data_IF_659278240697
#
_entry.id   IF_659278240697
#
_cell.length_a   1.000
_cell.length_b   1.000
_cell.length_c   1.000
_cell.angle_alpha   90.00
_cell.angle_beta   90.00
_cell.angle_gamma   90.00
#
_symmetry.space_group_name_H-M   'P 1'
#
loop_
_entity.id
_entity.type
_entity.pdbx_description
1 polymer ?
#
# COMPACT_ATOMS: atom_id res chain seq x y z
N UNK A 1 20.65 11.85 49.73
CA UNK A 1 20.25 12.63 49.45
C UNK A 1 20.42 12.72 47.97
N UNK A 2 19.63 12.76 47.14
CA UNK A 2 19.44 12.40 45.89
C UNK A 2 19.05 13.12 45.33
N UNK A 3 19.83 14.26 44.34
CA UNK A 3 19.22 15.71 44.22
C UNK A 3 18.32 15.11 42.31
N UNK A 4 17.41 15.19 42.09
CA UNK A 4 16.35 14.59 40.74
C UNK A 4 16.59 16.30 40.32
N UNK A 5 16.88 15.68 38.67
CA UNK A 5 17.70 16.49 37.82
C UNK A 5 16.51 17.18 37.36
N UNK A 6 16.39 18.90 37.09
CA UNK A 6 15.37 20.33 37.16
C UNK A 6 15.28 20.08 35.74
N UNK A 7 15.61 18.91 34.98
CA UNK A 7 15.00 19.02 33.37
C UNK A 7 13.61 18.81 32.94
N UNK A 8 12.48 18.19 34.16
CA UNK A 8 11.19 18.29 33.56
C UNK A 8 10.33 19.17 33.92
N UNK A 9 11.18 20.35 34.60
CA UNK A 9 10.01 21.38 34.32
C UNK A 9 10.20 22.89 33.59
N UNK A 10 10.95 21.95 32.33
CA UNK A 10 11.30 23.25 31.75
C UNK A 10 10.54 22.44 30.05
N UNK A 11 10.47 21.23 30.08
CA UNK A 11 9.65 20.13 29.34
C UNK A 11 8.11 20.96 29.60
N UNK A 12 7.66 20.41 30.30
CA UNK A 12 6.16 20.63 31.24
C UNK A 12 5.95 22.54 30.45
N UNK A 13 6.58 23.34 30.74
CA UNK A 13 6.53 24.43 30.58
C UNK A 13 6.22 24.73 29.11
N UNK A 14 6.88 24.38 28.18
CA UNK A 14 7.43 24.37 26.67
C UNK A 14 5.88 23.38 26.16
N UNK A 15 5.28 22.48 26.97
CA UNK A 15 3.98 22.06 26.80
C UNK A 15 2.88 22.37 26.75
N UNK A 16 2.97 23.59 27.82
CA UNK A 16 1.82 24.52 27.70
C UNK A 16 1.59 24.95 27.14
N UNK A 17 2.62 26.15 26.59
CA UNK A 17 2.91 27.09 25.61
C UNK A 17 2.33 26.40 24.48
N UNK A 18 2.74 25.77 24.00
CA UNK A 18 2.22 24.75 22.66
C UNK A 18 0.85 24.64 22.72
N UNK A 19 0.12 23.84 23.25
CA UNK A 19 -0.94 23.89 24.03
C UNK A 19 -2.03 24.80 23.81
N UNK A 20 -1.26 26.43 24.05
CA UNK A 20 -1.73 27.34 24.36
C UNK A 20 -2.06 28.08 23.15
N UNK A 21 -0.98 27.91 22.03
CA UNK A 21 -0.99 28.43 20.94
C UNK A 21 -1.70 27.38 19.67
N UNK A 22 -1.68 26.09 20.11
CA UNK A 22 -2.52 25.38 19.27
C UNK A 22 -3.94 26.05 19.54
N UNK A 23 -4.80 26.25 20.97
CA UNK A 23 -6.32 26.69 21.12
C UNK A 23 -6.56 27.67 20.36
N UNK A 24 -5.59 28.95 20.38
CA UNK A 24 -6.03 30.09 19.71
C UNK A 24 -5.78 29.66 18.56
N UNK A 25 -4.77 28.93 17.85
CA UNK A 25 -5.07 29.13 15.91
C UNK A 25 -6.43 28.14 16.06
N UNK A 26 -6.73 27.28 16.71
CA UNK A 26 -7.84 26.20 16.41
C UNK A 26 -9.49 27.09 16.53
N UNK A 27 -9.07 28.39 17.57
CA UNK A 27 -10.06 28.98 17.97
C UNK A 27 -9.76 30.30 16.76
N UNK A 28 -9.19 30.73 16.83
CA UNK A 28 -8.69 31.57 14.63
C UNK A 28 -9.83 30.93 13.65
N UNK A 29 -9.15 29.56 13.47
CA UNK A 29 -9.79 28.56 12.13
C UNK A 29 -10.91 28.39 12.39
N UNK A 30 -11.47 28.48 13.62
CA UNK A 30 -13.39 28.25 14.03
C UNK A 30 -13.65 29.58 13.43
N UNK A 31 -13.37 30.88 14.12
CA UNK A 31 -14.01 32.16 13.99
C UNK A 31 -13.98 32.15 12.28
N UNK A 32 -12.70 31.80 11.57
CA UNK A 32 -12.56 31.70 10.00
C UNK A 32 -13.65 31.20 9.60
N UNK A 33 -13.88 29.89 9.28
CA UNK A 33 -14.80 29.05 9.03
C UNK A 33 -16.19 29.61 9.41
N UNK A 34 -16.49 30.47 10.82
CA UNK A 34 -17.55 30.66 10.72
C UNK A 34 -17.84 32.17 9.71
N UNK A 35 -16.72 32.60 9.96
CA UNK A 35 -17.00 34.28 9.18
C UNK A 35 -17.25 33.90 7.55
N UNK A 36 -16.85 32.42 7.40
CA UNK A 36 -16.40 31.87 5.44
C UNK A 36 -17.87 31.62 5.66
N UNK A 37 -18.61 30.98 6.20
CA UNK A 37 -19.87 30.48 5.98
C UNK A 37 -20.72 31.62 5.80
N UNK A 38 -20.91 32.67 7.18
CA UNK A 38 -21.58 33.77 6.88
C UNK A 38 -21.55 34.71 5.41
N UNK A 39 -20.09 34.46 4.95
CA UNK A 39 -19.96 35.59 4.18
C UNK A 39 -20.61 34.83 2.95
N UNK A 40 -20.25 33.44 2.43
CA UNK A 40 -20.77 32.82 1.61
C UNK A 40 -22.56 32.89 1.81
N UNK A 41 -23.38 32.81 2.90
CA UNK A 41 -25.06 33.24 2.90
C UNK A 41 -24.89 34.44 2.16
N UNK A 42 -24.26 35.53 2.45
CA UNK A 42 -24.61 36.75 1.97
C UNK A 42 -24.42 37.03 0.44
N UNK A 43 -23.13 35.98 0.17
CA UNK A 43 -23.18 35.97 -1.55
C UNK A 43 -23.76 35.51 -1.76
N UNK A 44 -24.78 33.87 -1.56
CA UNK A 44 -25.83 34.05 -1.96
C UNK A 44 -27.03 34.35 -1.87
N UNK A 45 -27.40 35.27 -1.15
CA UNK A 45 -28.49 35.80 -1.04
C UNK A 45 -28.54 37.04 -1.83
N UNK A 46 -27.46 37.86 -2.68
CA UNK A 46 -27.49 39.25 -2.98
C UNK A 46 -27.70 38.52 -4.66
N UNK A 47 -28.00 37.35 -4.94
CA UNK A 47 -28.66 36.60 -6.22
C UNK A 47 -28.75 37.49 -7.84
N UNK A 48 -27.69 38.25 -7.68
CA UNK A 48 -27.58 39.07 -8.62
C UNK A 48 -26.24 38.84 -9.87
N UNK A 49 -25.78 37.47 -9.83
CA UNK A 49 -25.14 36.74 -10.82
C UNK A 49 -25.51 35.74 -10.97
N UNK A 50 -25.87 35.39 -12.18
CA UNK A 50 -26.69 34.41 -12.85
C UNK A 50 -25.70 33.49 -13.08
N UNK A 51 -25.09 32.68 -11.88
CA UNK A 51 -24.64 31.57 -12.19
C UNK A 51 -25.64 30.45 -12.00
N UNK A 52 -25.90 29.90 -13.18
CA UNK A 52 -26.66 28.95 -13.03
C UNK A 52 -26.89 27.77 -11.85
N UNK A 53 -27.39 27.64 -11.21
CA UNK A 53 -28.17 26.96 -10.25
C UNK A 53 -26.83 25.62 -9.79
N UNK A 54 -25.95 25.96 -9.17
CA UNK A 54 -25.09 24.62 -8.42
C UNK A 54 -26.28 23.61 -7.63
N UNK A 55 -25.44 22.86 -7.53
CA UNK A 55 -26.73 21.60 -7.14
C UNK A 55 -26.77 21.90 -5.78
N UNK A 56 -27.65 21.88 -5.16
CA UNK A 56 -27.92 21.84 -3.47
C UNK A 56 -27.24 20.88 -3.28
N UNK A 57 -26.29 21.03 -2.32
CA UNK A 57 -25.53 20.46 -1.51
C UNK A 57 -26.49 18.75 -0.82
N UNK A 58 -27.60 18.84 -0.57
CA UNK A 58 -28.13 18.07 -0.21
C UNK A 58 -28.33 17.04 -1.04
N UNK A 59 -28.11 16.66 -2.40
CA UNK A 59 -28.05 15.94 -2.92
C UNK A 59 -26.55 14.93 -2.71
N UNK A 60 -25.42 15.83 -2.50
CA UNK A 60 -24.02 14.95 -1.94
C UNK A 60 -23.66 14.38 -0.90
N UNK A 61 -24.52 14.76 0.28
CA UNK A 61 -25.07 14.08 1.45
C UNK A 61 -25.48 12.77 1.27
N UNK A 62 -26.69 12.49 0.46
CA UNK A 62 -27.30 11.95 0.09
C UNK A 62 -26.60 10.43 -0.37
N UNK A 63 -25.63 11.31 -1.78
CA UNK A 63 -24.64 9.57 -2.36
C UNK A 63 -23.78 9.57 -1.38
N UNK A 64 -23.10 10.25 -0.10
CA UNK A 64 -22.36 9.70 0.76
C UNK A 64 -22.82 9.03 1.75
N UNK A 65 -24.32 8.93 1.79
CA UNK A 65 -25.11 8.13 2.55
C UNK A 65 -25.21 6.43 2.50
N UNK A 66 -25.56 6.82 0.76
CA UNK A 66 -25.91 5.68 -0.20
C UNK A 66 -24.90 4.92 -0.31
N UNK A 67 -23.64 5.18 -0.09
CA UNK A 67 -22.10 4.22 -0.22
C UNK A 67 -21.70 4.04 0.85
N UNK A 68 -22.72 4.20 2.04
CA UNK A 68 -22.15 3.51 3.23
C UNK A 68 -23.20 2.77 3.19
N UNK A 69 -24.28 2.39 2.96
CA UNK A 69 -25.14 1.11 2.98
C UNK A 69 -25.17 -0.05 2.26
N UNK A 70 -24.30 -0.18 1.29
CA UNK A 70 -24.02 -1.56 0.67
C UNK A 70 -23.10 -2.20 1.04
N UNK A 71 -23.11 -2.76 2.17
CA UNK A 71 -22.20 -4.25 2.40
C UNK A 71 -23.51 -5.52 3.00
N UNK A 72 -24.26 -6.27 2.00
CA UNK A 72 -24.92 -6.96 2.01
C UNK A 72 -26.19 -7.05 2.07
N UNK A 73 -26.52 -7.29 0.43
CA UNK A 73 -27.76 -7.92 -0.15
C UNK A 73 -28.03 -7.56 -2.02
N UNK A 74 -28.44 -8.47 -2.77
CA UNK A 74 -28.35 -8.94 -4.13
C UNK A 74 -29.30 -7.73 -4.83
N UNK A 75 -28.58 -6.99 -6.22
CA UNK A 75 -28.99 -5.81 -6.71
C UNK A 75 -29.96 -6.36 -7.25
N UNK A 76 -31.07 -5.26 -7.02
CA UNK A 76 -31.94 -5.30 -8.00
C UNK A 76 -32.27 -4.01 -8.81
N UNK A 77 -31.83 -3.78 -10.18
CA UNK A 77 -31.65 -3.26 -11.25
C UNK A 77 -32.52 -1.38 -11.18
N UNK A 78 -32.04 -0.13 -11.21
CA UNK A 78 -32.32 0.66 -11.34
C UNK A 78 -31.63 1.49 -12.36
N UNK A 79 -32.15 1.32 -13.37
CA UNK A 79 -31.15 2.46 -14.51
C UNK A 79 -31.27 3.88 -14.03
N UNK A 80 -30.13 4.31 -14.72
CA UNK A 80 -29.63 5.90 -14.66
C UNK A 80 -29.24 6.30 -15.90
N UNK A 81 -29.71 7.00 -16.16
CA UNK A 81 -28.65 7.51 -18.12
C UNK A 81 -27.97 8.84 -18.02
N UNK A 82 -27.04 8.17 -19.27
CA UNK A 82 -25.12 8.61 -19.46
C UNK A 82 -25.58 10.07 -19.60
N UNK A 83 -24.85 11.37 -19.31
CA UNK A 83 -24.43 12.28 -19.78
C UNK A 83 -22.67 12.65 -20.03
N UNK A 84 -22.46 12.41 -21.19
CA UNK A 84 -21.40 12.86 -21.70
C UNK A 84 -20.94 14.36 -22.07
N UNK A 85 -20.01 14.99 -20.89
CA UNK A 85 -19.64 16.62 -21.47
C UNK A 85 -18.08 16.42 -21.01
N UNK A 86 -17.38 16.64 -22.21
CA UNK A 86 -16.15 16.83 -21.84
C UNK A 86 -15.23 18.02 -21.32
N UNK A 87 -14.72 18.24 -20.40
CA UNK A 87 -13.77 19.75 -20.17
C UNK A 87 -12.19 19.44 -19.97
N UNK A 88 -11.32 19.40 -20.87
CA UNK A 88 -10.17 19.86 -20.82
C UNK A 88 -9.83 20.51 -20.01
N UNK A 89 -8.63 20.71 -18.63
CA UNK A 89 -7.52 21.54 -18.64
C UNK A 89 -6.48 21.40 -17.71
N UNK A 90 -5.41 21.62 -18.61
CA UNK A 90 -3.93 22.05 -18.20
C UNK A 90 -3.56 22.17 -16.91
N UNK A 91 -3.05 20.95 -16.37
CA UNK A 91 -1.90 21.93 -15.21
C UNK A 91 -0.57 21.70 -15.54
N UNK A 92 0.55 21.87 -15.02
CA UNK A 92 1.81 22.60 -15.46
C UNK A 92 2.53 21.38 -14.43
N UNK A 93 3.06 20.24 -15.37
CA UNK A 93 3.96 19.45 -14.50
C UNK A 93 5.03 20.10 -13.86
N UNK A 94 5.19 19.57 -12.21
CA UNK A 94 6.34 19.63 -11.82
C UNK A 94 7.40 18.64 -11.78
N UNK A 95 9.03 19.01 -11.62
CA UNK A 95 9.84 18.13 -12.36
C UNK A 95 10.02 16.99 -11.63
N UNK A 96 9.59 15.76 -11.57
CA UNK A 96 10.10 14.35 -11.56
C UNK A 96 11.59 14.55 -11.28
N UNK A 97 12.06 13.96 -10.66
CA UNK A 97 13.36 13.29 -10.59
C UNK A 97 13.72 12.26 -11.28
N UNK A 98 14.35 12.49 -12.98
CA UNK A 98 14.65 11.57 -13.92
C UNK A 98 15.64 10.88 -13.34
N UNK A 99 15.69 10.20 -12.21
CA UNK A 99 17.18 8.91 -12.27
C UNK A 99 16.44 8.11 -11.65
N UNK A 100 15.92 7.42 -12.36
CA UNK A 100 15.61 5.67 -12.73
C UNK A 100 14.65 4.94 -13.35
N UNK A 101 14.67 5.79 -14.69
CA UNK A 101 14.76 5.20 -16.23
C UNK A 101 15.51 4.12 -16.47
N UNK A 102 15.41 2.71 -16.23
CA UNK A 102 16.17 1.90 -16.99
C UNK A 102 15.08 1.58 -18.21
N UNK A 103 15.43 1.35 -19.32
CA UNK A 103 15.01 1.06 -20.07
C UNK A 103 16.07 -0.93 -20.34
N UNK A 104 15.61 -1.84 -19.86
CA UNK A 104 16.14 -3.14 -20.02
C UNK A 104 15.30 -4.28 -20.72
N UNK A 105 14.04 -3.18 -20.86
CA UNK A 105 13.13 -4.34 -21.15
C UNK A 105 13.51 -5.39 -22.72
N UNK A 106 13.99 -4.57 -23.31
CA UNK A 106 14.42 -4.92 -24.64
C UNK A 106 15.99 -6.07 -23.92
N UNK A 107 16.72 -5.81 -23.41
CA UNK A 107 17.49 -6.79 -22.66
C UNK A 107 17.01 -7.80 -22.21
N UNK A 108 15.82 -7.83 -21.64
CA UNK A 108 15.52 -9.44 -20.95
C UNK A 108 14.46 -9.97 -22.21
N UNK A 109 14.07 -9.12 -22.87
CA UNK A 109 13.72 -9.62 -24.58
C UNK A 109 14.69 -10.80 -25.16
N UNK A 110 15.88 -10.15 -25.22
CA UNK A 110 17.38 -10.88 -26.26
C UNK A 110 17.57 -12.10 -25.29
N UNK A 111 17.18 -12.07 -23.92
CA UNK A 111 18.14 -12.97 -23.35
C UNK A 111 17.46 -14.51 -23.31
N UNK A 112 15.72 -13.85 -23.47
CA UNK A 112 14.80 -15.47 -24.10
C UNK A 112 15.15 -15.82 -25.22
N UNK A 113 15.50 -15.10 -26.28
CA UNK A 113 15.70 -15.65 -27.52
C UNK A 113 16.86 -16.28 -27.98
N UNK A 114 17.94 -16.27 -26.95
CA UNK A 114 19.63 -17.24 -26.78
C UNK A 114 19.04 -18.28 -26.15
N UNK A 115 18.32 -18.60 -25.60
CA UNK A 115 17.89 -20.03 -25.10
C UNK A 115 17.08 -20.90 -25.70
N UNK A 116 17.01 -21.41 -26.74
CA UNK A 116 15.68 -22.05 -27.70
C UNK A 116 16.02 -23.36 -26.41
N UNK A 117 15.12 -23.12 -25.57
CA UNK A 117 14.29 -24.32 -24.69
C UNK A 117 13.67 -24.83 -25.53
N UNK A 118 13.00 -25.79 -25.66
CA UNK A 118 12.37 -27.24 -26.76
C UNK A 118 10.63 -25.97 -26.31
N UNK A 119 9.96 -25.66 -27.38
CA UNK A 119 8.70 -25.39 -27.45
C UNK A 119 8.03 -26.57 -26.67
N UNK A 120 7.86 -26.00 -25.23
CA UNK A 120 6.81 -27.04 -24.56
C UNK A 120 5.61 -27.34 -25.77
N UNK A 121 5.09 -28.99 -26.01
CA UNK A 121 4.19 -29.10 -27.06
C UNK A 121 3.22 -28.80 -26.13
N UNK A 122 2.58 -27.33 -25.79
CA UNK A 122 1.64 -27.67 -24.50
C UNK A 122 0.42 -27.75 -25.22
N UNK A 123 -0.53 -29.12 -24.93
CA UNK A 123 -1.78 -29.41 -25.78
C UNK A 123 -2.50 -28.08 -25.55
N UNK A 124 -2.76 -26.60 -26.18
CA UNK A 124 -3.67 -26.19 -26.24
C UNK A 124 -5.27 -26.77 -26.39
N UNK A 125 -5.93 -26.61 -25.28
CA UNK A 125 -7.55 -26.95 -25.08
C UNK A 125 -8.36 -26.80 -26.21
N UNK A 126 -8.65 -27.40 -26.58
CA UNK A 126 -9.50 -27.08 -28.19
C UNK A 126 -10.95 -26.69 -27.74
N UNK A 127 -11.34 -25.65 -28.16
CA UNK A 127 -12.49 -24.57 -27.42
C UNK A 127 -13.62 -24.68 -28.39
N UNK A 128 -13.33 -25.38 -29.37
CA UNK A 128 -14.58 -25.56 -30.38
C UNK A 128 -15.37 -26.84 -29.27
N UNK A 129 -16.56 -26.07 -29.65
CA UNK A 129 -17.56 -26.72 -29.09
C UNK A 129 -17.99 -26.15 -27.56
N UNK A 130 -17.15 -25.46 -27.23
CA UNK A 130 -17.32 -24.99 -25.40
C UNK A 130 -18.71 -23.67 -25.29
N UNK A 131 -19.32 -23.54 -24.96
CA UNK A 131 -20.63 -22.76 -24.91
C UNK A 131 -20.12 -21.61 -24.55
N UNK A 132 -20.56 -20.44 -24.66
CA UNK A 132 -20.40 -18.89 -24.54
C UNK A 132 -20.56 -19.14 -22.59
N UNK A 133 -21.23 -19.72 -22.02
CA UNK A 133 -21.52 -19.27 -20.49
C UNK A 133 -20.43 -20.25 -19.81
N UNK A 134 -20.19 -21.38 -20.62
CA UNK A 134 -19.00 -22.31 -20.33
C UNK A 134 -17.86 -21.20 -20.26
N UNK A 135 -17.12 -20.55 -21.35
CA UNK A 135 -16.75 -19.65 -21.56
C UNK A 135 -15.82 -18.74 -20.67
N UNK A 136 -17.21 -18.37 -20.28
CA UNK A 136 -17.66 -16.82 -18.99
C UNK A 136 -16.94 -17.90 -17.29
N UNK A 137 -17.93 -18.75 -17.22
CA UNK A 137 -17.69 -19.47 -15.99
C UNK A 137 -15.98 -20.14 -16.19
N UNK A 138 -15.44 -20.81 -16.73
CA UNK A 138 -13.83 -20.90 -16.83
C UNK A 138 -12.82 -19.74 -16.75
N UNK A 139 -13.59 -18.63 -17.44
CA UNK A 139 -12.39 -17.20 -17.60
C UNK A 139 -13.01 -16.80 -15.54
N UNK A 140 -14.28 -16.88 -15.27
CA UNK A 140 -14.66 -16.56 -14.40
C UNK A 140 -13.39 -17.04 -12.91
N UNK A 141 -13.79 -18.89 -13.24
CA UNK A 141 -12.94 -19.34 -12.32
C UNK A 141 -11.31 -19.27 -12.32
N UNK A 142 -10.51 -19.01 -13.66
CA UNK A 142 -9.13 -18.78 -13.66
C UNK A 142 -9.52 -17.34 -12.71
N UNK A 143 -9.95 -16.41 -13.22
CA UNK A 143 -9.73 -14.94 -12.65
C UNK A 143 -10.02 -15.30 -10.96
N UNK A 144 -10.73 -16.33 -10.63
CA UNK A 144 -11.33 -16.20 -9.12
C UNK A 144 -12.35 -15.61 -8.35
N UNK A 145 -13.13 -15.22 -9.59
CA UNK A 145 -15.08 -14.31 -9.68
C UNK A 145 -14.64 -13.13 -9.91
N UNK A 146 -12.86 -12.42 -10.44
CA UNK A 146 -13.06 -10.82 -10.68
C UNK A 146 -12.74 -10.73 -12.30
N UNK A 147 -14.19 -11.04 -12.93
CA UNK A 147 -14.23 -10.36 -14.78
C UNK A 147 -15.64 -9.71 -14.71
N UNK A 148 -14.69 -8.14 -15.21
CA UNK A 148 -15.97 -7.83 -15.95
C UNK A 148 -16.29 -8.53 -17.36
N UNK A 149 -17.11 -8.68 -17.70
CA UNK A 149 -18.25 -9.41 -18.70
C UNK A 149 -18.30 -8.31 -19.75
N UNK A 150 -18.76 -7.27 -19.50
CA UNK A 150 -18.93 -5.81 -20.28
C UNK A 150 -17.62 -5.81 -21.32
N UNK A 151 -16.59 -6.05 -20.96
CA UNK A 151 -15.20 -5.58 -21.71
C UNK A 151 -15.19 -6.57 -22.76
N UNK A 152 -15.77 -8.26 -22.83
CA UNK A 152 -15.98 -9.43 -23.92
C UNK A 152 -17.42 -9.00 -24.98
N UNK A 153 -17.16 -9.02 -26.26
CA UNK A 153 -18.34 -8.77 -27.14
C UNK A 153 -18.49 -9.90 -28.11
N UNK A 154 -17.49 -10.62 -28.13
CA UNK A 154 -17.81 -11.77 -28.73
C UNK A 154 -16.91 -12.82 -28.00
N UNK A 155 -17.62 -13.99 -28.05
CA UNK A 155 -17.01 -15.90 -28.29
C UNK A 155 -15.23 -15.61 -28.54
N UNK A 156 -15.17 -15.31 -29.53
CA UNK A 156 -13.48 -14.52 -29.77
C UNK A 156 -12.47 -14.21 -29.06
N UNK A 157 -13.24 -13.16 -27.98
CA UNK A 157 -12.47 -12.33 -27.08
C UNK A 157 -12.78 -13.10 -25.72
N UNK A 158 -13.44 -13.83 -25.08
CA UNK A 158 -13.34 -14.56 -24.34
C UNK A 158 -12.47 -15.85 -24.54
N UNK A 159 -12.18 -16.19 -26.18
CA UNK A 159 -11.27 -17.59 -25.85
C UNK A 159 -10.05 -16.79 -25.60
N UNK A 160 -9.74 -15.76 -26.37
CA UNK A 160 -8.03 -14.83 -26.39
C UNK A 160 -7.91 -14.46 -24.94
N UNK A 161 -9.07 -13.92 -24.27
CA UNK A 161 -9.20 -13.74 -23.06
C UNK A 161 -8.44 -14.87 -21.97
N UNK A 162 -8.89 -16.47 -22.19
CA UNK A 162 -9.00 -17.37 -21.59
C UNK A 162 -7.02 -17.73 -21.63
N UNK A 163 -7.31 -17.66 -22.82
CA UNK A 163 -5.53 -18.47 -23.81
C UNK A 163 -4.46 -17.58 -22.99
N UNK A 164 -4.98 -16.07 -23.03
CA UNK A 164 -3.66 -15.59 -22.33
C UNK A 164 -3.53 -15.40 -21.28
N UNK A 165 -4.51 -16.01 -20.20
CA UNK A 165 -4.47 -15.80 -18.87
C UNK A 165 -4.10 -17.55 -18.58
N UNK A 166 -3.72 -18.57 -19.93
CA UNK A 166 -3.24 -20.04 -19.55
C UNK A 166 -1.95 -19.73 -19.84
N UNK A 167 -1.59 -18.80 -20.43
CA UNK A 167 0.31 -18.60 -21.45
C UNK A 167 0.54 -17.89 -20.29
N UNK A 168 -0.28 -17.14 -19.40
CA UNK A 168 0.28 -16.61 -18.02
C UNK A 168 0.51 -17.22 -16.87
N UNK A 169 -0.35 -18.35 -16.63
CA UNK A 169 -0.22 -19.76 -15.75
C UNK A 169 0.88 -20.29 -16.36
N UNK A 170 1.28 -20.82 -17.41
CA UNK A 170 2.31 -21.63 -18.00
C UNK A 170 3.84 -20.92 -17.97
N UNK A 171 3.49 -19.55 -17.93
CA UNK A 171 4.85 -18.66 -18.03
C UNK A 171 5.29 -18.75 -16.45
N UNK A 172 4.11 -18.58 -15.57
CA UNK A 172 4.24 -18.42 -14.37
C UNK A 172 4.70 -19.59 -13.33
N UNK A 173 4.45 -20.98 -14.14
CA UNK A 173 4.42 -22.46 -13.76
C UNK A 173 5.89 -22.60 -13.86
N UNK A 174 6.82 -22.47 -15.45
CA UNK A 174 7.65 -22.57 -15.59
C UNK A 174 8.73 -21.71 -15.07
N UNK A 175 8.78 -20.65 -14.42
CA UNK A 175 9.61 -19.12 -13.92
C UNK A 175 9.67 -19.85 -12.73
N UNK A 176 8.61 -20.65 -11.90
CA UNK A 176 8.66 -21.22 -10.71
C UNK A 176 9.42 -22.55 -10.87
N UNK A 177 9.20 -23.64 -11.77
CA UNK A 177 9.94 -24.48 -11.72
C UNK A 177 11.60 -24.03 -11.94
N UNK A 178 11.70 -23.35 -12.68
CA UNK A 178 13.61 -22.57 -12.70
C UNK A 178 13.92 -22.36 -11.50
N UNK A 179 13.16 -21.23 -10.93
CA UNK A 179 13.51 -20.89 -9.75
C UNK A 179 13.45 -21.86 -8.74
N UNK A 180 12.89 -23.17 -8.41
CA UNK A 180 12.96 -24.22 -7.58
C UNK A 180 14.20 -25.32 -7.98
N UNK A 181 14.76 -25.31 -9.37
CA UNK A 181 15.90 -25.50 -9.44
C UNK A 181 17.01 -24.96 -9.52
N UNK A 182 16.74 -23.70 -9.55
CA UNK A 182 17.58 -22.79 -8.68
C UNK A 182 18.13 -22.78 -7.42
N UNK A 183 17.32 -22.71 -6.59
CA UNK A 183 17.15 -22.87 -4.89
C UNK A 183 17.51 -24.35 -4.47
N UNK A 184 17.87 -25.44 -5.43
CA UNK A 184 18.01 -26.59 -5.53
C UNK A 184 19.40 -26.84 -5.51
N UNK A 185 19.95 -26.11 -6.62
CA UNK A 185 21.03 -26.36 -7.02
C UNK A 185 21.85 -25.22 -6.29
N UNK A 186 21.31 -23.90 -5.53
CA UNK A 186 22.15 -23.54 -4.45
C UNK A 186 22.07 -24.26 -3.17
N UNK A 187 21.13 -24.64 -2.64
CA UNK A 187 21.31 -25.76 -1.56
C UNK A 187 22.18 -26.77 -1.72
N UNK A 188 22.73 -27.40 -2.58
CA UNK A 188 23.53 -28.43 -3.08
C UNK A 188 25.12 -27.77 -3.13
N UNK A 189 25.07 -26.54 -3.94
CA UNK A 189 26.54 -25.71 -3.85
C UNK A 189 26.67 -25.14 -1.97
N UNK A 190 26.02 -24.75 -1.59
CA UNK A 190 26.44 -23.46 -0.64
C UNK A 190 27.49 -24.62 0.25
N UNK A 191 27.27 -25.91 0.51
CA UNK A 191 27.96 -26.61 1.41
C UNK A 191 29.70 -26.39 0.58
N UNK A 192 29.48 -26.98 -0.71
CA UNK A 192 30.81 -26.75 -1.21
C UNK A 192 31.40 -25.30 -1.21
N UNK A 193 30.52 -23.86 -1.51
CA UNK A 193 30.73 -22.60 -1.08
C UNK A 193 31.53 -22.63 0.46
N UNK A 194 31.05 -23.21 1.15
CA UNK A 194 31.35 -23.10 2.31
C UNK A 194 32.53 -24.02 2.96
N UNK A 195 32.71 -24.71 2.67
CA UNK A 195 34.33 -25.63 2.25
C UNK A 195 35.19 -25.03 1.64
N UNK A 196 35.03 -24.96 0.38
CA UNK A 196 36.12 -24.06 -0.54
C UNK A 196 36.57 -22.21 0.80
N UNK A 197 35.41 -21.94 1.17
CA UNK A 197 35.61 -20.94 2.26
C UNK A 197 36.22 -21.19 3.49
N UNK A 198 36.08 -21.95 3.81
CA UNK A 198 36.75 -22.83 5.40
C UNK A 198 37.97 -22.77 4.46
N UNK A 199 38.05 -23.71 3.26
CA UNK A 199 39.13 -24.03 2.83
C UNK A 199 40.19 -22.61 2.61
N UNK A 200 39.98 -21.64 2.40
CA UNK A 200 40.55 -20.55 1.90
C UNK A 200 40.90 -19.71 3.02
N UNK A 201 40.11 -20.05 4.24
CA UNK A 201 40.21 -19.23 5.31
C UNK A 201 41.67 -20.23 5.82
N UNK A 202 41.56 -21.29 5.67
CA UNK A 202 43.12 -22.04 6.33
C UNK A 202 44.13 -21.68 5.56
N UNK A 203 44.31 -21.61 3.93
CA UNK A 203 45.47 -21.03 3.67
C UNK A 203 45.80 -19.99 4.00
N UNK A 204 44.87 -18.68 4.16
CA UNK A 204 45.16 -16.93 4.64
C UNK A 204 45.96 -17.38 6.37
N UNK A 205 45.02 -18.04 6.65
CA UNK A 205 45.62 -18.06 8.10
C UNK A 205 46.65 -18.36 8.83
N UNK A 206 47.21 -19.74 8.14
CA UNK A 206 48.43 -20.35 7.77
C UNK A 206 49.95 -19.02 7.90
N UNK A 207 49.72 -17.81 7.46
CA UNK A 207 50.80 -17.33 7.09
C UNK A 207 50.85 -15.95 8.57
N UNK A 208 49.91 -16.18 9.22
CA UNK A 208 50.27 -15.62 10.53
C UNK A 208 51.01 -16.52 11.64
N UNK A 209 52.61 -16.33 11.49
CA UNK A 209 52.94 -16.48 12.51
C UNK A 209 54.31 -15.65 12.60
N UNK A 210 54.60 -14.78 13.35
CA UNK A 210 54.80 -14.88 15.04
C UNK A 210 53.84 -13.63 15.71
N UNK A 211 54.03 -13.64 17.22
CA UNK A 211 53.96 -12.54 18.01
C UNK A 211 53.50 -10.98 18.03
N UNK A 212 51.81 -11.13 17.22
CA UNK A 212 50.92 -9.77 17.21
C UNK A 212 50.34 -10.50 18.39
N UNK A 213 49.71 -9.66 19.06
CA UNK A 213 48.25 -9.97 20.11
C UNK A 213 47.39 -9.52 19.01
N UNK A 214 46.50 -10.82 18.81
CA UNK A 214 45.08 -10.73 17.79
C UNK A 214 44.16 -9.23 18.65
N UNK A 215 43.85 -8.12 18.31
CA UNK A 215 43.15 -7.46 19.22
C UNK A 215 42.17 -7.88 19.37
N UNK A 216 41.14 -7.85 20.31
CA UNK A 216 39.96 -8.57 21.37
C UNK A 216 38.88 -7.95 20.37
N UNK A 217 38.94 -6.64 18.90
CA UNK A 217 37.87 -6.50 18.20
C UNK A 217 37.71 -7.11 17.45
N UNK A 218 38.50 -8.22 16.73
CA UNK A 218 38.56 -9.49 15.74
C UNK A 218 38.02 -10.31 16.38
N UNK A 219 37.77 -11.09 17.59
CA UNK A 219 37.07 -12.03 18.50
C UNK A 219 34.98 -11.89 18.42
N UNK A 220 34.99 -10.44 18.00
CA UNK A 220 33.29 -10.61 17.11
C UNK A 220 33.07 -11.44 16.62
N UNK A 221 32.14 -12.59 17.39
CA UNK A 221 31.61 -13.79 16.89
C UNK A 221 31.08 -13.80 16.03
N UNK A 222 31.56 -14.34 14.28
CA UNK A 222 31.05 -14.18 13.25
C UNK A 222 29.46 -15.21 13.63
N UNK A 223 28.25 -14.71 13.89
CA UNK A 223 27.49 -15.08 13.86
C UNK A 223 27.24 -15.55 12.05
N UNK A 224 26.58 -16.77 11.85
CA UNK A 224 26.40 -17.09 10.61
C UNK A 224 24.85 -16.28 10.51
N UNK A 225 25.12 -14.72 10.74
CA UNK A 225 23.60 -14.03 10.00
C UNK A 225 23.90 -14.26 8.65
N UNK A 226 23.44 -14.97 7.87
CA UNK A 226 23.02 -14.81 6.60
C UNK A 226 22.35 -13.48 6.54
N UNK A 227 22.52 -12.70 5.50
CA UNK A 227 21.37 -11.34 5.52
C UNK A 227 20.31 -12.22 4.80
N UNK A 228 19.78 -12.23 6.34
CA UNK A 228 17.96 -12.48 6.53
C UNK A 228 17.05 -11.24 5.83
N UNK A 229 16.53 -11.41 4.62
CA UNK A 229 15.88 -10.15 3.51
C UNK A 229 14.99 -9.84 4.80
N UNK A 230 15.10 -8.60 4.88
CA UNK A 230 14.15 -7.91 5.64
C UNK A 230 12.57 -7.69 5.07
N UNK A 231 11.20 -8.79 5.03
CA UNK A 231 10.06 -8.16 4.32
C UNK A 231 9.34 -7.59 5.60
N UNK A 232 9.53 -6.08 5.44
CA UNK A 232 8.65 -5.11 6.43
C UNK A 232 7.36 -4.94 5.68
N UNK A 233 6.07 -5.18 6.42
CA UNK A 233 4.82 -4.95 5.77
C UNK A 233 3.95 -4.00 6.40
N UNK A 234 3.81 -2.92 6.34
CA UNK A 234 3.14 -1.85 6.97
C UNK A 234 1.63 -1.71 6.76
N UNK A 235 1.01 -1.77 7.32
CA UNK A 235 -0.34 -2.05 7.54
C UNK A 235 -1.50 -1.03 8.34
N UNK A 236 -2.32 -0.75 7.82
CA UNK A 236 -3.61 0.28 8.43
C UNK A 236 -4.08 -0.57 9.48
N UNK A 237 -3.60 -0.39 11.29
CA UNK A 237 -4.35 -1.00 11.87
C UNK A 237 -6.09 -0.57 12.05
N UNK A 238 -6.06 0.71 11.96
CA UNK A 238 -7.49 1.07 11.84
C UNK A 238 -8.65 0.43 11.39
N UNK A 239 -8.27 -0.07 9.64
CA UNK A 239 -9.10 -0.55 8.99
C UNK A 239 -8.84 -2.02 9.24
N UNK A 240 -8.18 -2.71 10.05
CA UNK A 240 -8.15 -4.30 10.91
C UNK A 240 -7.44 -4.75 9.57
N UNK A 241 -6.65 -4.16 9.25
CA UNK A 241 -5.80 -4.58 7.79
C UNK A 241 -4.74 -5.90 8.51
N UNK A 242 -4.48 -5.67 10.42
CA UNK A 242 -3.42 -6.70 10.82
C UNK A 242 -3.99 -8.30 10.61
N UNK A 243 -5.28 -8.57 10.46
CA UNK A 243 -5.63 -9.58 10.43
C UNK A 243 -5.13 -10.03 8.80
N UNK A 244 -5.16 -9.14 8.20
CA UNK A 244 -4.81 -9.96 6.53
C UNK A 244 -3.36 -9.54 6.39
N UNK A 245 -2.84 -9.35 7.21
CA UNK A 245 -1.31 -9.51 6.93
C UNK A 245 -0.82 -10.70 8.03
N UNK A 246 -1.46 -11.52 9.37
CA UNK A 246 -1.90 -12.58 9.75
C UNK A 246 -1.94 -13.25 8.67
N UNK A 247 -2.88 -13.31 7.72
CA UNK A 247 -3.49 -14.31 6.75
C UNK A 247 -2.58 -14.50 5.89
N UNK A 248 -1.86 -13.44 5.46
CA UNK A 248 -0.68 -13.40 4.21
C UNK A 248 0.46 -13.76 4.48
N UNK A 249 1.08 -13.81 5.90
CA UNK A 249 2.19 -14.57 6.78
C UNK A 249 2.25 -15.87 6.22
N UNK A 250 0.84 -16.41 7.21
CA UNK A 250 0.18 -17.49 6.94
C UNK A 250 0.59 -18.78 5.66
N UNK A 251 0.36 -17.88 4.51
CA UNK A 251 -0.20 -17.90 3.44
C UNK A 251 1.02 -18.17 2.73
N UNK A 252 1.83 -17.73 3.10
CA UNK A 252 3.41 -17.44 2.30
C UNK A 252 4.16 -18.80 3.37
N UNK A 253 4.01 -18.96 4.61
CA UNK A 253 4.39 -20.26 5.07
C UNK A 253 3.96 -21.35 4.85
N UNK A 254 2.55 -21.65 4.49
CA UNK A 254 1.88 -22.81 4.88
C UNK A 254 1.60 -23.28 3.14
N UNK A 255 0.89 -22.12 2.31
CA UNK A 255 0.59 -22.95 0.92
C UNK A 255 1.54 -23.15 0.07
N UNK A 256 1.42 -24.62 0.09
CA UNK A 256 2.35 -25.25 -0.81
C UNK A 256 2.31 -24.73 -2.40
N UNK A 257 1.40 -24.16 -2.53
CA UNK A 257 1.33 -23.10 -4.13
C UNK A 257 2.79 -22.45 -4.23
N UNK A 258 2.79 -21.29 -2.97
CA UNK A 258 3.28 -19.99 -2.46
C UNK A 258 4.37 -20.46 -1.84
N UNK A 259 4.77 -21.59 -1.08
CA UNK A 259 6.12 -21.68 -0.65
C UNK A 259 7.28 -21.64 -1.20
N UNK A 260 7.81 -20.22 -0.22
CA UNK A 260 9.26 -19.62 -1.17
C UNK A 260 10.72 -21.00 -0.02
N UNK A 261 10.81 -21.18 -1.20
CA UNK A 261 12.18 -22.23 -1.06
C UNK A 261 13.45 -21.84 0.31
N UNK A 262 12.81 -20.59 0.18
CA UNK A 262 14.00 -20.04 1.46
C UNK A 262 13.30 -19.25 2.25
N UNK A 263 12.48 -19.82 2.68
CA UNK A 263 11.34 -18.66 4.08
C UNK A 263 12.34 -18.31 5.01
N UNK A 264 13.25 -19.62 5.20
CA UNK A 264 14.26 -19.28 6.37
C UNK A 264 14.91 -17.99 6.80
N UNK A 265 15.33 -17.58 5.15
CA UNK A 265 16.29 -16.56 4.95
C UNK A 265 15.35 -15.17 5.31
N UNK A 266 13.87 -15.57 5.20
CA UNK A 266 13.37 -13.93 5.21
C UNK A 266 12.73 -13.52 6.74
N UNK A 267 12.98 -12.42 7.21
CA UNK A 267 12.62 -11.71 8.51
C UNK A 267 11.30 -10.81 8.45
N UNK A 268 10.43 -11.89 8.84
CA UNK A 268 9.00 -11.08 7.70
C UNK A 268 8.48 -10.04 9.63
N UNK A 269 8.39 -8.96 9.25
CA UNK A 269 7.87 -8.01 9.92
C UNK A 269 6.91 -7.10 9.63
N UNK A 270 5.88 -7.28 10.55
CA UNK A 270 4.72 -6.16 10.50
C UNK A 270 4.30 -5.00 11.43
N UNK A 271 4.40 -4.04 10.68
CA UNK A 271 4.59 -2.73 11.37
C UNK A 271 2.79 -2.43 11.14
N UNK A 272 2.09 -1.14 12.22
CA UNK A 272 1.08 -0.68 12.28
C UNK A 272 1.62 0.55 11.12
N UNK A 273 1.04 1.02 10.43
CA UNK A 273 1.35 2.45 9.57
C UNK A 273 1.53 3.98 9.82
N UNK A 274 2.84 4.20 9.69
CA UNK A 274 2.85 5.74 10.64
C UNK A 274 2.18 6.35 9.96
N UNK A 275 1.11 7.06 11.29
CA UNK A 275 0.61 7.75 11.16
C UNK A 275 1.07 9.33 11.46
N UNK A 276 1.06 10.75 11.31
CA UNK A 276 1.83 11.67 11.09
C UNK A 276 1.18 11.85 12.41
N UNK A 277 2.32 12.69 13.12
CA UNK A 277 1.23 13.42 14.63
C UNK A 277 1.05 14.75 14.28
N UNK A 278 0.93 15.06 13.47
CA UNK A 278 0.11 16.13 12.82
C UNK A 278 -1.61 15.66 12.38
N UNK A 279 -1.29 14.50 11.84
CA UNK A 279 -2.85 13.95 10.98
C UNK A 279 -3.78 13.72 12.18
N UNK A 280 -3.22 13.32 13.19
CA UNK A 280 -3.32 12.45 14.48
C UNK A 280 -4.14 13.78 14.94
N UNK A 281 -3.15 15.26 15.44
CA UNK A 281 -3.75 16.42 15.66
C UNK A 281 -4.53 16.99 15.11
N UNK A 282 -4.95 16.98 13.83
CA UNK A 282 -5.95 17.47 12.88
C UNK A 282 -6.89 16.58 13.30
N UNK A 283 -7.02 15.52 12.70
CA UNK A 283 -8.48 14.31 13.35
C UNK A 283 -9.29 14.89 14.79
N UNK A 284 -7.76 14.93 15.97
CA UNK A 284 -8.62 14.75 17.26
C UNK A 284 -9.08 16.76 17.13
N UNK A 285 -8.58 17.78 16.40
CA UNK A 285 -9.01 19.00 16.62
C UNK A 285 -10.11 19.15 15.76
N UNK A 286 -10.58 18.08 14.88
CA UNK A 286 -11.96 18.09 14.04
C UNK A 286 -13.69 17.09 15.05
N UNK A 287 -12.41 16.63 15.16
CA UNK A 287 -13.45 15.26 16.81
C UNK A 287 -13.66 16.71 17.84
N UNK A 288 -12.61 17.25 18.43
CA UNK A 288 -13.75 18.16 19.68
C UNK A 288 -14.22 19.56 18.53
N UNK A 289 -14.11 19.76 17.70
CA UNK A 289 -14.86 20.94 16.77
C UNK A 289 -16.23 19.80 16.71
N UNK A 290 -16.40 18.79 16.05
CA UNK A 290 -17.80 17.89 15.98
C UNK A 290 -18.50 18.25 17.04
N UNK A 291 -17.82 17.41 18.33
CA UNK A 291 -18.40 17.37 19.80
C UNK A 291 -19.21 18.88 19.68
N UNK A 292 -18.09 19.81 19.92
CA UNK A 292 -18.68 21.26 20.06
C UNK A 292 -19.97 21.83 19.17
N UNK A 293 -19.75 21.74 18.23
CA UNK A 293 -20.83 21.96 16.99
C UNK A 293 -22.05 21.40 17.78
N UNK A 294 -21.93 20.03 17.90
CA UNK A 294 -23.50 19.25 18.06
C UNK A 294 -23.57 19.55 19.41
N UNK A 295 -22.94 19.96 20.31
CA UNK A 295 -23.81 20.58 21.84
C UNK A 295 -23.91 21.99 21.61
N UNK A 296 -23.55 22.88 20.49
CA UNK A 296 -24.24 24.04 20.12
C UNK A 296 -25.64 23.84 19.66
N UNK A 297 -25.40 22.36 18.66
CA UNK A 297 -26.87 22.30 18.05
C UNK A 297 -27.80 21.76 18.63
N UNK A 298 -27.26 21.24 19.96
CA UNK A 298 -28.70 20.41 20.73
C UNK A 298 -28.97 21.32 21.65
N UNK A 299 -28.36 21.98 22.34
CA UNK A 299 -28.59 22.77 23.81
C UNK A 299 -28.15 23.88 24.07
N UNK A 300 -29.00 24.72 22.39
CA UNK A 300 -28.80 26.07 22.81
C UNK A 300 -28.80 27.36 24.03
N UNK A 301 -29.78 25.99 24.63
CA UNK A 301 -30.18 27.27 25.73
C UNK A 301 -29.73 26.99 27.02
N UNK A 302 -28.94 26.14 27.31
CA UNK A 302 -28.20 25.70 28.35
C UNK A 302 -26.64 26.75 28.64
N UNK A 303 -26.71 27.45 27.25
CA UNK A 303 -25.42 28.36 27.16
C UNK A 303 -25.64 29.60 27.09
N UNK A 304 -25.66 30.27 28.72
CA UNK A 304 -25.94 31.80 29.04
C UNK A 304 -24.88 32.49 28.40
N UNK A 305 -24.01 32.72 28.30
CA UNK A 305 -23.08 33.16 27.21
C UNK A 305 -23.16 33.49 25.81
N UNK A 306 -24.28 33.02 25.27
CA UNK A 306 -24.43 33.01 24.02
C UNK A 306 -26.07 34.18 23.74
N UNK A 307 -25.07 34.69 22.62
CA UNK A 307 -26.24 36.50 22.76
C UNK A 307 -27.23 35.69 21.92
N UNK A 308 -28.64 36.25 22.28
CA UNK A 308 -30.38 36.00 21.97
C UNK A 308 -30.37 35.75 20.63
N UNK A 309 -29.22 37.19 19.51
CA UNK A 309 -29.26 36.93 18.39
C UNK A 309 -29.30 35.24 17.97
N UNK A 310 -27.63 34.92 18.25
CA UNK A 310 -27.00 33.56 17.56
C UNK A 310 -27.98 32.38 18.08
N UNK A 311 -28.64 32.57 19.60
CA UNK A 311 -28.98 31.35 19.57
C UNK A 311 -30.48 31.37 18.87
N UNK A 312 -31.00 32.60 18.11
CA UNK A 312 -32.19 32.73 17.30
C UNK A 312 -31.60 32.07 15.83
N UNK A 313 -30.37 32.50 15.52
CA UNK A 313 -29.86 31.47 14.03
C UNK A 313 -29.36 30.30 14.54
N UNK A 314 -29.27 29.71 15.36
CA UNK A 314 -28.76 28.36 15.94
C UNK A 314 -29.95 27.23 15.66
N UNK A 315 -31.21 28.08 16.47
CA UNK A 315 -32.26 27.07 16.72
C UNK A 315 -33.22 27.24 14.66
N UNK A 316 -33.06 28.36 14.09
CA UNK A 316 -33.71 28.65 12.61
C UNK A 316 -33.04 27.57 11.95
N UNK A 317 -31.47 27.42 11.80
CA UNK A 317 -31.00 26.16 10.98
C UNK A 317 -30.36 25.81 11.58
N UNK A 318 -30.85 25.08 12.86
CA UNK A 318 -30.11 23.82 13.67
C UNK A 318 -29.56 22.79 12.68
N UNK A 319 -30.56 22.28 11.45
CA UNK A 319 -30.35 21.24 10.22
C UNK A 319 -29.02 21.27 9.71
N UNK A 320 -28.44 22.71 9.41
CA UNK A 320 -27.43 23.48 8.70
C UNK A 320 -25.93 22.99 9.84
N UNK A 321 -26.07 23.52 10.91
CA UNK A 321 -25.49 23.24 11.89
C UNK A 321 -24.99 21.53 12.08
N UNK A 322 -26.00 20.76 12.16
CA UNK A 322 -26.01 19.57 12.60
C UNK A 322 -24.79 19.24 11.50
N UNK A 323 -25.18 19.16 9.97
CA UNK A 323 -25.01 18.78 8.72
C UNK A 323 -23.42 19.27 8.90
N UNK A 324 -22.90 20.33 9.09
CA UNK A 324 -21.69 20.86 9.37
C UNK A 324 -21.21 19.76 10.40
N UNK A 325 -21.52 19.89 11.88
CA UNK A 325 -20.83 18.53 12.43
C UNK A 325 -21.21 17.52 11.99
N UNK A 326 -21.90 16.81 11.33
CA UNK A 326 -21.31 15.09 10.74
C UNK A 326 -20.00 15.48 9.59
N UNK A 327 -20.30 16.37 8.66
CA UNK A 327 -18.52 16.64 7.92
C UNK A 327 -17.64 16.64 8.90
N UNK A 328 -17.40 17.55 9.58
CA UNK A 328 -16.51 17.65 10.83
C UNK A 328 -16.22 15.93 11.10
N UNK A 329 -17.14 15.42 11.52
CA UNK A 329 -16.85 14.06 11.93
C UNK A 329 -16.60 13.19 10.97
N UNK A 330 -16.96 13.15 9.37
CA UNK A 330 -16.42 12.73 8.74
C UNK A 330 -14.84 13.00 8.27
N UNK A 331 -14.41 14.20 8.33
CA UNK A 331 -13.58 14.72 8.33
C UNK A 331 -12.70 14.18 8.84
N UNK A 332 -12.66 14.24 10.54
CA UNK A 332 -12.11 13.52 11.39
C UNK A 332 -11.52 12.47 11.31
N UNK A 333 -12.42 11.31 10.62
CA UNK A 333 -12.01 10.05 10.48
C UNK A 333 -11.22 9.75 9.18
N UNK A 334 -11.78 10.37 7.72
CA UNK A 334 -10.65 10.78 6.59
C UNK A 334 -9.29 10.41 7.17
N UNK A 335 -9.37 11.67 8.18
CA UNK A 335 -7.73 12.47 8.33
C UNK A 335 -6.63 10.67 8.98
N UNK A 336 -8.21 10.16 9.51
CA UNK A 336 -7.30 8.98 11.09
C UNK A 336 -7.13 7.92 10.19
N UNK A 337 -8.03 7.04 8.74
CA UNK A 337 -7.93 6.25 7.86
C UNK A 337 -7.19 6.25 6.97
N UNK A 338 -6.07 6.43 6.78
CA UNK A 338 -5.12 5.43 5.74
C UNK A 338 -5.62 3.94 5.54
N UNK A 339 -5.75 3.77 4.09
CA UNK A 339 -5.70 2.60 3.47
C UNK A 339 -4.70 2.00 2.74
N UNK A 340 -3.43 2.16 3.63
CA UNK A 340 -2.02 1.78 3.06
C UNK A 340 -2.07 0.55 3.69
N UNK A 341 -1.53 -0.34 2.76
CA UNK A 341 -1.13 -1.46 2.98
C UNK A 341 0.03 -1.56 1.93
N UNK A 342 1.28 -1.48 2.68
CA UNK A 342 2.58 -1.82 1.63
C UNK A 342 3.55 -2.39 2.00
N UNK A 343 4.69 -3.06 1.17
CA UNK A 343 5.42 -4.18 1.22
C UNK A 343 6.60 -3.25 0.94
N UNK A 344 7.83 -3.84 1.85
CA UNK A 344 9.29 -3.58 1.85
C UNK A 344 10.30 -4.79 1.79
N UNK A 345 11.16 -4.65 1.18
CA UNK A 345 11.59 -5.83 0.91
C UNK A 345 13.42 -4.96 0.88
N UNK A 346 13.59 -4.88 2.13
CA UNK A 346 15.41 -4.41 2.58
C UNK A 346 15.29 -3.25 2.26
N UNK A 347 14.05 -2.18 3.11
CA UNK A 347 13.56 -1.20 3.22
C UNK A 347 13.35 -0.55 1.85
N UNK A 348 13.33 -1.55 0.83
CA UNK A 348 12.83 -1.24 -0.76
C UNK A 348 11.11 -1.27 -0.87
N UNK A 349 10.37 -0.34 -1.54
CA UNK A 349 9.26 -0.25 -1.60
C UNK A 349 8.55 -1.07 -2.75
N UNK A 350 8.24 -2.49 -2.72
CA UNK A 350 8.11 -3.67 -4.05
C UNK A 350 6.58 -3.42 -4.14
N UNK A 351 5.45 -2.84 -2.91
CA UNK A 351 3.83 -3.15 -3.37
C UNK A 351 3.37 -1.92 -2.40
N UNK A 352 2.53 -1.23 -2.97
CA UNK A 352 1.53 0.24 -2.18
C UNK A 352 0.12 -0.13 -2.79
N UNK A 353 -0.57 -0.41 -1.55
CA UNK A 353 -2.36 -0.09 -1.99
C UNK A 353 -2.53 1.07 -2.70
N UNK A 354 -2.13 2.19 -2.33
CA UNK A 354 -2.04 3.72 -2.86
C UNK A 354 -1.75 3.66 -4.39
N UNK A 355 -0.76 2.88 -5.13
CA UNK A 355 -0.57 2.47 -6.34
C UNK A 355 -1.57 1.92 -7.19
N UNK A 356 -2.11 0.91 -6.83
CA UNK A 356 -2.99 -0.06 -7.27
C UNK A 356 -4.30 0.46 -6.65
N UNK A 357 -4.79 1.58 -6.65
CA UNK A 357 -6.03 1.66 -6.84
C UNK A 357 -7.04 1.10 -5.73
N UNK A 358 -6.03 1.42 -4.29
CA UNK A 358 -6.87 0.29 -3.14
C UNK A 358 -6.79 -0.80 -2.88
N UNK A 359 -6.24 -1.85 -3.96
CA UNK A 359 -6.87 -3.55 -4.16
C UNK A 359 -5.57 -3.74 -3.03
N UNK A 360 -6.05 -4.99 -2.58
CA UNK A 360 -5.03 -5.29 -0.89
C UNK A 360 -3.84 -6.22 -2.36
N UNK A 361 -2.94 -7.09 -1.75
CA UNK A 361 -2.10 -7.79 -2.42
C UNK A 361 -2.49 -9.15 -2.26
N UNK A 362 -2.37 -10.65 -3.26
CA UNK A 362 -2.69 -11.26 -2.77
C UNK A 362 -1.21 -11.97 -2.57
N UNK A 363 -1.32 -13.18 -1.62
CA UNK A 363 -0.15 -14.03 -1.17
C UNK A 363 0.93 -14.45 -2.48
N UNK A 364 -0.02 -15.16 -3.66
CA UNK A 364 0.63 -15.22 -4.83
C UNK A 364 1.35 -13.88 -5.50
N UNK A 365 0.85 -13.02 -5.88
CA UNK A 365 1.50 -11.88 -6.05
C UNK A 365 2.87 -10.69 -5.42
N UNK A 366 2.51 -11.29 -3.63
CA UNK A 366 3.80 -10.53 -3.31
C UNK A 366 4.96 -11.65 -3.24
N UNK A 367 4.30 -13.11 -3.00
CA UNK A 367 5.10 -14.26 -3.53
C UNK A 367 6.30 -14.25 -5.08
N UNK A 368 5.82 -13.70 -5.56
CA UNK A 368 6.20 -13.48 -7.27
C UNK A 368 7.36 -12.36 -7.45
N UNK A 369 6.62 -11.05 -6.71
CA UNK A 369 7.56 -9.83 -6.21
C UNK A 369 8.75 -10.73 -5.77
N UNK A 370 8.96 -10.82 -4.54
CA UNK A 370 10.44 -11.40 -3.94
C UNK A 370 10.59 -12.78 -4.31
N UNK A 371 10.36 -13.25 -5.36
CA UNK A 371 11.17 -14.64 -5.92
C UNK A 371 11.80 -13.24 -6.89
N UNK A 372 11.04 -12.91 -7.79
CA UNK A 372 11.70 -11.79 -8.90
C UNK A 372 13.25 -11.12 -8.13
N UNK A 373 12.55 -10.34 -7.20
CA UNK A 373 13.59 -9.23 -6.32
C UNK A 373 14.54 -9.45 -5.36
N UNK A 374 14.55 -11.16 -4.83
CA UNK A 374 15.57 -11.86 -4.17
C UNK A 374 16.21 -12.87 -5.10
N UNK A 375 15.85 -13.43 -6.12
CA UNK A 375 16.21 -14.36 -6.76
C UNK A 375 17.02 -13.80 -8.41
N UNK A 376 16.65 -12.87 -8.33
CA UNK A 376 17.12 -12.67 -9.54
C UNK A 376 18.52 -11.43 -9.25
N UNK A 377 18.52 -11.41 -8.32
CA UNK A 377 19.79 -10.24 -7.41
C UNK A 377 20.61 -11.01 -7.14
N UNK A 378 20.43 -12.27 -6.64
CA UNK A 378 21.26 -13.12 -5.74
C UNK A 378 21.90 -13.91 -7.09
N UNK A 379 21.54 -14.74 -7.85
CA UNK A 379 21.60 -15.49 -8.39
C UNK A 379 22.44 -15.03 -9.88
N UNK A 380 21.92 -14.06 -9.81
CA UNK A 380 22.51 -12.85 -11.14
C UNK A 380 24.08 -12.80 -10.83
N UNK A 381 24.27 -12.59 -9.45
CA UNK A 381 25.47 -11.74 -8.66
C UNK A 381 26.10 -13.25 -8.20
N UNK A 382 25.78 -14.30 -7.94
CA UNK A 382 26.80 -15.94 -8.42
C UNK A 382 27.10 -16.51 -9.11
N UNK A 383 26.17 -16.42 -10.35
CA UNK A 383 26.78 -16.86 -11.31
C UNK A 383 27.53 -16.16 -12.23
N UNK A 384 27.55 -14.64 -12.32
CA UNK A 384 28.71 -14.11 -13.09
C UNK A 384 29.69 -13.69 -11.95
N UNK A 385 29.97 -13.90 -10.35
CA UNK A 385 30.84 -13.86 -9.63
C UNK A 385 31.50 -15.67 -9.74
N UNK A 386 30.80 -16.72 -10.50
CA UNK A 386 31.46 -18.15 -10.98
C UNK A 386 32.23 -17.97 -12.21
N UNK A 387 31.19 -17.54 -13.02
CA UNK A 387 31.87 -16.76 -14.73
C UNK A 387 32.84 -16.17 -14.74
N UNK A 388 33.13 -15.39 -13.79
CA UNK A 388 34.64 -14.47 -13.76
C UNK A 388 35.79 -15.78 -13.29
N UNK A 389 35.42 -16.41 -12.19
CA UNK A 389 36.51 -16.98 -11.64
C UNK A 389 36.66 -18.22 -12.43
N UNK A 390 36.08 -18.58 -13.32
CA UNK A 390 36.03 -19.88 -14.58
C UNK A 390 36.97 -19.17 -15.48
N UNK A 391 36.87 -17.86 -16.15
CA UNK A 391 37.66 -17.41 -17.11
C UNK A 391 38.90 -17.29 -16.40
N UNK A 392 38.90 -16.57 -14.76
CA UNK A 392 40.50 -16.01 -14.59
C UNK A 392 41.37 -17.64 -14.37
N UNK A 393 40.49 -19.13 -14.29
CA UNK A 393 41.27 -20.16 -14.23
C UNK A 393 41.88 -20.74 -15.09
N UNK A 394 41.48 -20.46 -16.54
CA UNK A 394 41.83 -20.58 -17.73
C UNK A 394 42.58 -19.97 -18.12
N UNK A 395 43.27 -18.20 -17.52
CA UNK A 395 44.25 -17.61 -17.56
C UNK A 395 45.56 -18.09 -16.71
#
# INVERSE_FOLDING_TARGET
MSCAPLRHSAQARRARELLAACTRRVLFLLVCLLLFSLAWDRYSADGTHGLVAAPRWSGFIQSALAAEESADLPEVEVATPVSDEALQDAHPEAPLDRRADFHDEAAAEEAVVAGKVADPVHATRDFDGVSDDELKALLSDKKKGQVNFKHYKDRADLIKAIREVEEKEIAQKAFRDEVAAAARWFAETQEDLNYQRAAARRTKGSRIKHNGEVPASLRRGHHTDAPAHKLRVLYSAARGHGERFTALVKDLESSEAVKLPNLDAFRIVGEPYPISNESVLLGQVFQVLFYGVMALAIMPDLLPFIPEAVRNILRTRRGLVISTAFMLNMLSRSLLQNNAFEVYLDDELIYSTLKFGGRLPTSEMVSNMLLERTLLKDYAAAMSGQAAKGAAALL
#
